data_IF_364822593187
#
_entry.id   IF_364822593187
#
_cell.length_a   1.000
_cell.length_b   1.000
_cell.length_c   1.000
_cell.angle_alpha   90.00
_cell.angle_beta   90.00
_cell.angle_gamma   90.00
#
_symmetry.space_group_name_H-M   'P 1'
#
loop_
_entity.id
_entity.type
_entity.pdbx_description
1 polymer ?
#
# COMPACT_ATOMS: atom_id res chain seq x y z
N UNK A 1 -21.35 16.89 -30.02
CA UNK A 1 -20.56 16.01 -28.99
C UNK A 1 -20.23 16.67 -28.21
N UNK A 2 -20.74 16.13 -26.99
CA UNK A 2 -20.35 16.99 -25.39
C UNK A 2 -18.99 16.54 -24.79
N UNK A 3 -17.97 17.28 -25.21
CA UNK A 3 -16.65 17.41 -24.54
C UNK A 3 -17.17 16.74 -23.26
N UNK A 4 -16.05 15.95 -22.82
CA UNK A 4 -15.93 15.49 -21.52
C UNK A 4 -15.05 16.05 -20.61
N UNK A 5 -15.95 16.73 -20.09
CA UNK A 5 -15.60 17.37 -18.51
C UNK A 5 -15.12 16.26 -17.69
N UNK A 6 -13.82 16.84 -17.14
CA UNK A 6 -13.06 15.68 -16.75
C UNK A 6 -14.14 15.99 -15.39
N UNK A 7 -14.19 15.34 -14.39
CA UNK A 7 -14.60 15.12 -13.25
C UNK A 7 -13.87 16.01 -11.91
N UNK A 8 -14.41 17.00 -11.32
CA UNK A 8 -13.32 18.09 -10.54
C UNK A 8 -13.06 16.75 -9.25
N UNK A 9 -11.96 16.58 -9.84
CA UNK A 9 -11.26 15.92 -8.00
C UNK A 9 -11.10 17.16 -7.26
N UNK A 10 -11.65 17.04 -6.07
CA UNK A 10 -11.75 18.15 -4.98
C UNK A 10 -10.42 18.00 -4.12
N UNK A 11 -9.36 17.08 -4.48
CA UNK A 11 -8.22 16.69 -4.02
C UNK A 11 -7.03 17.60 -4.50
N UNK A 12 -6.17 18.27 -3.60
CA UNK A 12 -4.98 18.62 -3.99
C UNK A 12 -4.25 17.53 -4.38
N UNK A 13 -3.36 18.13 -5.37
CA UNK A 13 -2.22 16.69 -5.76
C UNK A 13 -1.19 16.65 -4.29
N UNK A 14 -0.81 17.91 -3.82
CA UNK A 14 -0.28 17.52 -2.42
C UNK A 14 -0.74 16.56 -1.25
N UNK A 15 -2.22 17.26 -0.86
CA UNK A 15 -2.68 15.73 -0.40
C UNK A 15 -2.78 14.51 -0.61
N UNK A 16 -2.96 14.41 -1.75
CA UNK A 16 -2.81 13.24 -2.71
C UNK A 16 -1.12 12.59 -2.06
N UNK A 17 -0.29 13.10 -2.73
CA UNK A 17 1.15 12.32 -2.23
C UNK A 17 1.60 12.41 -0.42
N UNK A 18 0.81 13.42 0.09
CA UNK A 18 0.83 13.38 1.75
C UNK A 18 0.08 11.98 2.25
N UNK A 19 -0.79 11.52 1.62
CA UNK A 19 -1.95 10.18 2.16
C UNK A 19 -0.88 9.51 1.43
N UNK A 20 -0.22 9.15 0.42
CA UNK A 20 0.47 8.19 -0.58
C UNK A 20 1.49 7.73 0.43
N UNK A 21 2.47 8.76 1.12
CA UNK A 21 3.39 8.26 2.02
C UNK A 21 2.91 7.67 3.27
N UNK A 22 1.90 8.35 3.59
CA UNK A 22 1.10 7.60 5.11
C UNK A 22 0.67 6.25 4.52
N UNK A 23 0.17 6.28 3.49
CA UNK A 23 -0.10 4.54 3.39
C UNK A 23 0.91 3.98 3.19
N UNK A 24 2.33 4.13 2.79
CA UNK A 24 3.36 3.34 2.68
C UNK A 24 4.14 3.03 4.12
N UNK A 25 3.89 4.18 5.04
CA UNK A 25 4.29 3.70 6.04
C UNK A 25 3.76 2.64 7.10
N UNK A 26 2.37 2.83 6.62
CA UNK A 26 1.25 1.55 7.03
C UNK A 26 2.03 0.35 6.72
N UNK A 27 2.02 0.33 5.48
CA UNK A 27 2.56 -1.01 4.61
C UNK A 27 3.82 -1.65 5.49
N UNK A 28 4.98 -0.59 5.78
CA UNK A 28 6.09 -1.04 6.62
C UNK A 28 5.84 -1.38 7.58
N UNK A 29 5.28 -0.70 8.78
CA UNK A 29 4.83 -1.10 9.69
C UNK A 29 4.10 -2.71 9.80
N UNK A 30 3.52 -2.74 9.12
CA UNK A 30 2.12 -4.12 8.86
C UNK A 30 3.67 -5.36 8.71
N UNK A 31 4.64 -5.15 7.59
CA UNK A 31 5.34 -6.04 7.39
C UNK A 31 6.43 -5.94 8.29
N UNK A 32 7.35 -5.08 9.23
CA UNK A 32 7.63 -5.38 10.09
C UNK A 32 7.15 -6.23 11.18
N UNK A 33 5.87 -6.04 11.55
CA UNK A 33 4.73 -6.98 12.48
C UNK A 33 5.13 -8.58 12.22
N UNK A 34 4.61 -8.57 10.52
CA UNK A 34 4.54 -10.30 10.04
C UNK A 34 5.86 -10.50 10.55
N UNK A 35 7.57 -9.75 10.08
CA UNK A 35 8.58 -10.66 10.37
C UNK A 35 8.28 -11.13 11.56
N UNK A 36 8.17 -9.80 12.97
CA UNK A 36 8.26 -10.10 14.48
C UNK A 36 7.52 -11.45 14.39
N UNK A 37 5.89 -11.49 13.78
CA UNK A 37 5.18 -12.89 14.47
C UNK A 37 6.38 -13.95 13.56
N UNK A 38 6.97 -14.15 12.43
CA UNK A 38 6.76 -15.44 11.68
C UNK A 38 8.12 -15.58 12.66
N UNK A 39 9.40 -14.58 13.81
CA UNK A 39 10.07 -15.10 14.14
C UNK A 39 9.77 -15.55 15.38
N UNK A 40 8.13 -15.80 15.95
CA UNK A 40 8.13 -16.79 17.21
C UNK A 40 7.67 -17.96 17.26
N UNK A 41 8.46 -18.74 17.82
CA UNK A 41 9.08 -19.97 17.46
C UNK A 41 7.56 -20.77 18.90
N UNK A 42 6.39 -20.54 19.25
CA UNK A 42 5.94 -20.98 19.91
C UNK A 42 5.28 -22.66 20.13
N UNK A 43 5.10 -23.28 18.58
CA UNK A 43 5.00 -24.28 18.48
C UNK A 43 6.49 -25.71 18.74
N UNK A 44 7.45 -25.05 18.38
CA UNK A 44 8.76 -26.14 18.94
C UNK A 44 9.14 -25.49 20.52
N UNK A 45 9.29 -24.47 20.59
CA UNK A 45 9.47 -24.21 21.89
C UNK A 45 8.26 -25.07 23.21
N UNK A 46 7.10 -24.91 22.99
CA UNK A 46 5.88 -25.39 23.97
C UNK A 46 6.04 -26.42 23.78
N UNK A 47 5.74 -27.04 22.72
CA UNK A 47 5.11 -28.33 22.44
C UNK A 47 5.85 -29.47 21.78
N UNK A 48 7.18 -29.30 21.00
CA UNK A 48 8.26 -29.81 20.48
C UNK A 48 8.62 -31.26 21.15
N UNK A 49 8.49 -31.30 22.55
CA UNK A 49 8.96 -32.09 23.45
C UNK A 49 7.77 -32.94 23.86
N UNK A 50 6.72 -32.71 23.81
CA UNK A 50 5.81 -33.65 24.09
C UNK A 50 3.99 -33.69 23.30
N UNK A 51 4.35 -33.20 22.48
CA UNK A 51 3.19 -33.34 21.52
C UNK A 51 3.21 -32.56 19.94
N UNK A 52 4.31 -33.31 18.64
CA UNK A 52 4.80 -32.64 17.64
C UNK A 52 3.43 -32.13 16.56
N UNK A 53 2.79 -33.40 17.07
CA UNK A 53 1.11 -32.64 16.33
C UNK A 53 0.80 -31.56 16.51
N UNK A 54 0.51 -30.81 17.88
CA UNK A 54 0.08 -29.54 18.52
C UNK A 54 1.08 -28.48 18.11
N UNK A 55 2.45 -28.95 17.99
CA UNK A 55 3.64 -27.89 17.22
C UNK A 55 3.37 -27.34 15.77
N UNK A 56 3.62 -28.46 15.65
CA UNK A 56 3.12 -28.18 13.77
C UNK A 56 2.06 -27.65 13.21
N UNK A 57 0.91 -27.86 14.25
CA UNK A 57 -0.75 -26.99 14.16
C UNK A 57 -0.54 -25.47 13.77
N UNK A 58 0.74 -25.34 15.40
CA UNK A 58 1.06 -23.99 15.88
C UNK A 58 1.11 -22.95 14.76
N UNK A 59 2.47 -23.89 14.27
CA UNK A 59 3.18 -23.35 13.28
C UNK A 59 2.60 -23.27 12.14
N UNK A 60 1.58 -23.55 11.41
CA UNK A 60 0.83 -23.77 10.56
C UNK A 60 0.20 -22.57 10.05
N UNK A 61 -0.48 -22.83 11.85
CA UNK A 61 -1.03 -21.27 11.86
C UNK A 61 -0.43 -19.79 11.98
N UNK A 62 0.68 -19.87 13.05
CA UNK A 62 1.97 -18.60 12.62
C UNK A 62 2.11 -17.81 10.95
N UNK A 63 2.31 -19.27 10.42
CA UNK A 63 2.64 -19.19 8.82
C UNK A 63 1.82 -18.34 8.14
N UNK A 64 0.20 -19.00 8.50
CA UNK A 64 -0.83 -18.14 7.80
C UNK A 64 -1.40 -16.49 8.03
N UNK A 65 -0.77 -16.40 9.05
CA UNK A 65 -0.34 -15.24 9.59
C UNK A 65 0.17 -14.35 9.18
N UNK A 66 1.48 -14.92 8.78
CA UNK A 66 2.49 -14.09 8.08
C UNK A 66 2.20 -13.37 6.74
N UNK A 67 1.49 -15.31 5.94
CA UNK A 67 1.14 -14.79 4.96
C UNK A 67 0.38 -13.55 4.69
N UNK A 68 -0.57 -13.52 5.51
CA UNK A 68 -1.97 -13.10 5.49
C UNK A 68 -1.41 -11.28 5.56
N UNK A 69 -0.50 -11.25 6.62
CA UNK A 69 0.49 -9.64 6.99
C UNK A 69 0.80 -9.10 5.46
N UNK A 70 1.53 -10.16 5.23
CA UNK A 70 2.50 -9.82 3.53
C UNK A 70 1.38 -9.65 2.33
N UNK A 71 0.16 -10.16 2.07
CA UNK A 71 -0.68 -9.64 1.75
C UNK A 71 -0.97 -8.48 1.93
N UNK A 72 -1.70 -8.22 3.07
CA UNK A 72 -2.05 -6.97 3.33
C UNK A 72 -0.91 -5.37 3.16
N UNK A 73 0.44 -6.07 3.41
CA UNK A 73 0.94 -5.18 3.55
C UNK A 73 1.02 -4.67 1.81
N UNK A 74 1.44 -5.42 0.90
CA UNK A 74 1.48 -5.36 -0.48
C UNK A 74 0.38 -4.99 -1.03
N UNK A 75 -1.05 -4.81 -0.15
CA UNK A 75 -2.09 -4.54 -0.80
C UNK A 75 -2.26 -3.12 -0.51
N UNK A 76 -1.41 -2.70 0.64
CA UNK A 76 -1.28 -1.04 1.01
C UNK A 76 -0.71 -0.34 0.24
N UNK A 77 0.88 -1.24 -0.10
CA UNK A 77 1.57 -0.62 -1.41
C UNK A 77 1.22 -0.38 -2.72
N UNK A 78 0.67 -1.20 -2.36
CA UNK A 78 -0.35 -0.64 -4.01
C UNK A 78 -1.22 -0.26 -3.95
N UNK A 79 -1.87 0.65 -3.23
CA UNK A 79 -2.82 2.10 -3.57
C UNK A 79 -1.74 2.83 -2.63
N UNK A 80 -1.04 2.62 -2.21
CA UNK A 80 0.17 4.19 -1.99
C UNK A 80 0.40 4.67 -3.54
N UNK A 81 1.32 3.51 -3.96
CA UNK A 81 1.38 3.98 -5.80
C UNK A 81 0.20 4.19 -7.00
N UNK A 82 -0.95 3.74 -6.67
CA UNK A 82 -1.63 4.00 -6.96
C UNK A 82 -2.40 5.87 -7.19
N UNK A 83 -2.12 6.29 -5.57
CA UNK A 83 -2.78 7.37 -5.21
C UNK A 83 -1.42 8.31 -5.62
N UNK A 84 0.16 7.56 -5.78
CA UNK A 84 1.15 8.31 -6.10
C UNK A 84 0.87 8.74 -7.70
N UNK A 85 0.79 7.99 -8.28
CA UNK A 85 0.33 7.77 -9.51
C UNK A 85 -0.66 9.05 -10.02
N UNK A 86 -1.86 9.04 -9.22
CA UNK A 86 -3.29 9.80 -9.60
C UNK A 86 -2.42 11.17 -9.27
N UNK A 87 -2.06 11.51 -8.12
CA UNK A 87 -0.86 12.63 -8.42
C UNK A 87 -0.01 13.09 -9.01
N UNK A 88 0.62 12.81 -9.45
CA UNK A 88 1.42 12.77 -10.92
C UNK A 88 0.64 12.96 -11.96
N UNK A 89 -0.43 12.63 -12.27
CA UNK A 89 -1.16 12.49 -13.52
C UNK A 89 -2.04 14.08 -13.36
N UNK A 90 -2.80 14.17 -11.95
CA UNK A 90 -3.18 15.49 -11.56
C UNK A 90 -2.27 16.70 -12.03
N UNK A 91 -0.70 16.90 -11.45
CA UNK A 91 0.34 17.56 -11.35
C UNK A 91 0.07 17.88 -12.86
N UNK A 92 0.48 17.03 -13.87
CA UNK A 92 0.80 16.99 -15.35
C UNK A 92 -0.58 17.54 -15.89
N UNK A 93 -1.61 17.32 -15.90
CA UNK A 93 -2.89 18.10 -16.28
C UNK A 93 -2.67 19.84 -16.14
N UNK A 94 -2.41 19.92 -14.59
CA UNK A 94 -2.89 21.10 -14.66
C UNK A 94 -1.88 22.33 -14.87
N UNK A 95 -0.10 21.55 -14.78
CA UNK A 95 0.80 21.91 -15.73
C UNK A 95 0.18 22.39 -16.92
N UNK A 96 -0.47 21.31 -17.68
CA UNK A 96 -0.56 21.73 -19.56
C UNK A 96 -1.56 22.59 -19.31
N UNK A 97 -2.81 22.56 -18.63
CA UNK A 97 -4.01 23.53 -18.51
C UNK A 97 -2.88 25.12 -18.21
N UNK A 98 -1.96 25.34 -17.27
CA UNK A 98 -1.31 26.59 -16.86
C UNK A 98 -0.48 27.01 -18.24
N UNK A 99 -0.46 25.79 -18.83
CA UNK A 99 0.70 26.61 -20.03
C UNK A 99 -0.57 26.59 -21.51
N UNK A 100 -1.39 26.24 -21.68
CA UNK A 100 -2.77 26.42 -22.45
C UNK A 100 -3.29 27.99 -22.51
N UNK A 101 -3.40 28.29 -21.18
CA UNK A 101 -4.12 29.56 -20.40
C UNK A 101 -2.86 30.66 -20.96
N UNK A 102 -2.13 30.52 -20.62
CA UNK A 102 -0.88 31.38 -20.82
C UNK A 102 -0.39 31.19 -22.16
N UNK A 103 -1.00 30.88 -23.40
CA UNK A 103 -0.67 30.85 -24.89
C UNK A 103 0.90 30.48 -25.55
N UNK A 104 1.29 29.39 -24.36
CA UNK A 104 2.55 28.90 -24.51
C UNK A 104 2.57 27.07 -25.12
N UNK A 105 1.53 26.92 -25.41
CA UNK A 105 1.29 25.14 -26.23
C UNK A 105 1.20 25.37 -27.70
N UNK A 106 1.98 25.03 -28.01
CA UNK A 106 2.04 24.09 -29.26
C UNK A 106 1.56 22.95 -29.63
N UNK A 107 0.86 21.91 -30.58
CA UNK A 107 0.04 21.16 -30.92
C UNK A 107 0.86 20.11 -31.37
#
# INVERSE_FOLDING_TARGET
>A
MREPVAPRLRIDPDVLEAEANRLRVVADAVNARGHFVGGVAIGQDSFGLLNVSLASAVDLLRDRVVDALRDQAEAVAVTADAVTALSRDMGAVDAHLAALLAGRCEW
#
